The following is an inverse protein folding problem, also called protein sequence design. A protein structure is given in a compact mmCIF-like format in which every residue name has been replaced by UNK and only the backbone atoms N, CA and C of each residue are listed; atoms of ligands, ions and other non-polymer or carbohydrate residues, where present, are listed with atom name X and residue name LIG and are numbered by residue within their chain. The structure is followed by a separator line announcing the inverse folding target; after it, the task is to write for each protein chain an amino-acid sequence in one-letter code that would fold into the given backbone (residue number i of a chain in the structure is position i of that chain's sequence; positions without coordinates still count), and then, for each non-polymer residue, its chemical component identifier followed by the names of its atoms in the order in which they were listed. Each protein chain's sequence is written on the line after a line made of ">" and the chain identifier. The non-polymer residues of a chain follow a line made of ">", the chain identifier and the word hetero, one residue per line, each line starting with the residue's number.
data_IF_351645400887
#
_entry.id   IF_351645400887
#
_cell.length_a   1.000
_cell.length_b   1.000
_cell.length_c   1.000
_cell.angle_alpha   90.00
_cell.angle_beta   90.00
_cell.angle_gamma   90.00
#
_symmetry.space_group_name_H-M   'P 1'
#
loop_
_entity.id
_entity.type
_entity.pdbx_description
1 polymer ?
#
# COMPACT_ATOMS: atom_id res chain seq x y z
N UNK A 1 -16.53 -27.40 -10.14
CA UNK A 1 -15.23 -27.60 -10.82
C UNK A 1 -13.95 -27.38 -10.13
N UNK A 2 -13.07 -27.65 -10.37
CA UNK A 2 -11.54 -27.50 -9.76
C UNK A 2 -11.26 -26.42 -10.77
N UNK A 3 -10.77 -25.29 -9.58
CA UNK A 3 -10.48 -24.38 -10.31
C UNK A 3 -9.10 -24.50 -11.09
N UNK A 4 -8.59 -23.71 -11.91
CA UNK A 4 -7.49 -24.52 -12.77
C UNK A 4 -6.80 -22.84 -12.97
N UNK A 5 -5.46 -23.25 -12.05
CA UNK A 5 -4.21 -21.97 -12.34
C UNK A 5 -3.88 -22.10 -13.65
N UNK A 6 -3.47 -20.83 -13.84
CA UNK A 6 -2.59 -20.18 -15.00
C UNK A 6 -1.13 -20.95 -14.53
N UNK A 7 -0.47 -20.01 -13.70
CA UNK A 7 0.90 -20.45 -12.95
C UNK A 7 0.49 -21.77 -11.85
N UNK A 8 1.33 -22.62 -11.41
CA UNK A 8 1.42 -23.35 -10.34
C UNK A 8 1.56 -22.65 -9.21
N UNK A 9 0.96 -22.89 -7.93
CA UNK A 9 0.89 -21.89 -6.74
C UNK A 9 1.81 -22.75 -5.96
N UNK A 10 2.99 -21.66 -5.49
CA UNK A 10 3.43 -22.06 -4.14
C UNK A 10 2.44 -22.98 -2.36
N UNK A 11 2.97 -23.73 -2.34
CA UNK A 11 1.75 -24.03 -0.62
C UNK A 11 1.91 -23.06 -0.06
N UNK A 12 2.13 -22.08 0.48
CA UNK A 12 2.07 -20.68 1.27
C UNK A 12 0.73 -19.81 0.29
N UNK A 13 0.72 -20.06 -0.73
CA UNK A 13 -0.20 -18.77 -2.14
C UNK A 13 -1.47 -19.81 -1.82
N UNK A 14 -1.45 -21.43 -1.78
CA UNK A 14 -2.33 -22.22 -1.93
C UNK A 14 -3.19 -21.58 -0.37
N UNK A 15 -2.10 -21.76 0.46
CA UNK A 15 -3.02 -21.99 1.85
C UNK A 15 -3.65 -20.33 2.05
N UNK A 16 -3.38 -19.60 1.45
CA UNK A 16 -3.60 -17.68 1.18
C UNK A 16 -4.93 -17.72 0.28
N UNK A 17 -5.14 -18.40 -0.26
CA UNK A 17 -6.20 -18.65 -1.20
C UNK A 17 -7.27 -18.78 -0.40
N UNK A 18 -7.00 -20.37 0.01
CA UNK A 18 -8.16 -21.40 0.65
C UNK A 18 -8.11 -20.49 2.21
N UNK A 19 -7.80 -19.68 2.59
CA UNK A 19 -8.21 -18.85 3.91
C UNK A 19 -8.96 -17.65 3.64
N UNK A 20 -8.95 -17.09 2.30
CA UNK A 20 -9.34 -15.74 1.70
C UNK A 20 -10.02 -15.35 0.72
N UNK A 21 -10.52 -17.23 0.03
CA UNK A 21 -11.57 -17.03 -0.85
C UNK A 21 -12.77 -16.50 -1.60
N UNK A 22 -13.47 -16.79 0.24
CA UNK A 22 -14.99 -16.28 0.07
C UNK A 22 -14.92 -15.65 1.34
N UNK A 23 -14.10 -15.04 2.05
CA UNK A 23 -13.91 -13.91 2.97
C UNK A 23 -14.42 -12.43 2.41
N UNK A 24 -15.29 -12.01 3.30
CA UNK A 24 -15.33 -10.38 2.45
C UNK A 24 -14.82 -9.33 2.81
N UNK A 25 -13.43 -9.20 3.66
CA UNK A 25 -12.56 -8.85 4.29
C UNK A 25 -11.27 -10.10 4.46
N UNK A 26 -10.15 -9.49 3.56
CA UNK A 26 -8.70 -10.38 4.26
C UNK A 26 -7.71 -9.55 3.86
N UNK A 27 -6.54 -9.99 4.57
CA UNK A 27 -5.13 -9.15 4.49
C UNK A 27 -3.97 -10.42 4.10
N UNK A 28 -3.51 -9.84 3.19
CA UNK A 28 -2.29 -10.16 2.74
C UNK A 28 -0.89 -9.83 3.42
N UNK A 29 -0.76 -10.07 4.80
CA UNK A 29 0.76 -9.75 5.26
C UNK A 29 1.45 -11.09 4.64
N UNK A 30 2.07 -11.29 3.28
CA UNK A 30 3.22 -11.57 2.87
C UNK A 30 4.70 -11.12 2.35
N UNK A 31 5.45 -11.22 3.11
CA UNK A 31 6.71 -10.66 2.66
C UNK A 31 6.52 -10.82 0.93
N UNK A 32 7.99 -9.37 0.69
CA UNK A 32 8.17 -8.92 -0.90
C UNK A 32 8.80 -10.52 -1.43
N UNK A 33 8.13 -10.49 -2.45
CA UNK A 33 8.74 -11.79 -3.22
C UNK A 33 7.77 -12.54 -2.63
N UNK A 34 6.98 -13.46 -1.67
CA UNK A 34 6.37 -14.70 -1.67
C UNK A 34 5.02 -14.43 -2.37
N UNK A 35 4.77 -13.62 -3.33
CA UNK A 35 3.64 -13.67 -4.73
C UNK A 35 2.42 -13.39 -4.07
N UNK A 36 2.26 -12.37 -3.41
CA UNK A 36 0.78 -11.60 -2.93
C UNK A 36 0.11 -11.65 -4.51
N UNK A 37 0.79 -10.57 -5.25
CA UNK A 37 -0.16 -10.17 -6.21
C UNK A 37 -0.91 -11.39 -7.08
N UNK A 38 0.25 -12.78 -7.28
CA UNK A 38 -0.41 -13.76 -7.50
C UNK A 38 -1.99 -14.53 -6.98
N UNK A 39 -1.43 -14.41 -5.69
CA UNK A 39 -2.62 -14.98 -4.63
C UNK A 39 -3.60 -13.78 -4.81
N UNK A 40 -4.06 -12.20 -5.35
CA UNK A 40 -4.91 -11.52 -5.30
C UNK A 40 -5.27 -12.11 -6.75
N UNK A 41 -4.60 -12.22 -7.82
CA UNK A 41 -5.55 -12.76 -9.20
C UNK A 41 -6.25 -13.80 -8.61
N UNK A 42 -5.66 -14.94 -8.76
CA UNK A 42 -6.04 -16.07 -8.54
C UNK A 42 -7.61 -15.97 -7.34
N UNK A 43 -7.46 -15.13 -6.57
CA UNK A 43 -8.77 -14.94 -5.61
C UNK A 43 -9.51 -14.27 -6.31
N UNK A 44 -9.36 -13.03 -7.47
CA UNK A 44 -10.19 -12.50 -8.26
C UNK A 44 -10.90 -13.26 -9.04
N UNK A 45 -10.03 -14.17 -9.92
CA UNK A 45 -11.01 -15.20 -10.99
C UNK A 45 -11.28 -16.44 -9.95
N UNK A 46 -11.16 -16.86 -8.88
CA UNK A 46 -12.12 -17.64 -8.20
C UNK A 46 -13.43 -16.92 -8.27
N UNK A 47 -13.46 -15.29 -7.49
CA UNK A 47 -14.34 -15.14 -7.23
C UNK A 47 -15.86 -14.55 -8.48
N UNK A 48 -14.64 -14.57 -9.14
CA UNK A 48 -15.32 -13.54 -11.05
C UNK A 48 -16.03 -15.09 -11.53
N UNK A 49 -15.13 -16.47 -11.33
CA UNK A 49 -16.35 -17.51 -11.77
C UNK A 49 -17.37 -18.28 -11.09
N UNK A 50 -17.28 -17.65 -9.49
CA UNK A 50 -18.56 -17.99 -8.53
C UNK A 50 -19.84 -16.67 -8.94
N UNK A 51 -19.43 -16.04 -10.27
CA UNK A 51 -20.52 -14.62 -10.03
C UNK A 51 -20.54 -14.13 -8.69
N UNK A 52 -19.54 -14.10 -8.19
CA UNK A 52 -19.55 -13.42 -6.56
C UNK A 52 -19.14 -11.82 -7.11
N UNK A 53 -18.27 -11.59 -8.02
CA UNK A 53 -17.82 -10.24 -8.88
C UNK A 53 -17.92 -9.94 -10.46
N UNK A 54 -18.07 -9.23 -10.84
CA UNK A 54 -17.67 -8.55 -12.34
C UNK A 54 -17.11 -7.83 -12.54
N UNK A 55 -16.29 -7.21 -11.42
CA UNK A 55 -15.19 -6.13 -11.53
C UNK A 55 -14.01 -6.40 -10.56
N UNK A 56 -12.57 -5.89 -10.95
CA UNK A 56 -11.94 -5.93 -9.92
C UNK A 56 -11.08 -4.24 -9.31
N UNK A 57 -10.82 -4.03 -8.64
CA UNK A 57 -10.07 -2.64 -8.37
C UNK A 57 -9.07 -2.89 -7.80
N UNK A 58 -7.51 -2.60 -8.89
CA UNK A 58 -6.03 -2.34 -7.84
C UNK A 58 -5.41 -1.71 -7.86
N UNK A 59 -5.69 -1.26 -6.54
CA UNK A 59 -5.10 0.26 -6.18
C UNK A 59 -3.61 0.13 -5.79
N UNK A 60 -2.75 0.65 -6.44
CA UNK A 60 -1.25 0.16 -6.19
C UNK A 60 -0.45 1.92 -5.78
N UNK A 61 1.00 1.96 -5.51
CA UNK A 61 1.94 3.10 -5.42
C UNK A 61 1.67 3.37 -6.88
N UNK A 62 1.96 5.10 -7.35
CA UNK A 62 2.92 5.31 -8.59
C UNK A 62 3.62 4.74 -9.34
N UNK A 63 4.57 4.50 -8.54
CA UNK A 63 5.78 3.82 -9.19
C UNK A 63 5.51 2.26 -9.54
N UNK A 64 5.08 1.44 -9.25
CA UNK A 64 4.30 0.21 -9.69
C UNK A 64 3.03 -0.40 -9.79
N UNK A 65 1.96 0.65 -9.48
CA UNK A 65 0.87 0.33 -10.77
C UNK A 65 0.50 -0.01 -11.68
N UNK A 66 1.43 0.69 -12.82
CA UNK A 66 1.28 0.04 -14.15
C UNK A 66 1.61 -1.56 -14.25
N UNK A 67 2.79 -1.94 -13.57
CA UNK A 67 3.66 -3.59 -13.53
C UNK A 67 2.04 -4.62 -13.28
N UNK A 68 0.88 -4.14 -12.72
CA UNK A 68 -0.24 -5.32 -12.44
C UNK A 68 -1.11 -5.17 -13.82
N UNK A 69 -0.76 -4.29 -14.54
CA UNK A 69 -1.26 -4.28 -16.14
C UNK A 69 -0.70 -5.02 -16.84
N UNK A 70 1.13 -4.71 -17.25
CA UNK A 70 1.85 -5.35 -17.73
C UNK A 70 2.31 -6.90 -17.70
N UNK A 71 2.36 -6.88 -16.35
CA UNK A 71 2.76 -8.44 -16.35
C UNK A 71 2.22 -9.48 -15.23
N UNK A 72 1.82 -8.68 -14.13
CA UNK A 72 1.10 -9.41 -12.95
C UNK A 72 -0.23 -10.19 -13.57
N UNK A 73 -1.17 -9.26 -14.28
CA UNK A 73 -2.40 -9.80 -14.79
C UNK A 73 -1.90 -10.33 -15.98
N UNK A 74 -1.58 -10.37 -17.00
CA UNK A 74 -0.97 -11.24 -17.95
C UNK A 74 -0.65 -12.63 -17.17
N UNK A 75 0.58 -12.75 -16.56
CA UNK A 75 1.36 -13.98 -16.38
C UNK A 75 0.17 -14.59 -15.41
N UNK A 76 -0.68 -14.39 -14.24
CA UNK A 76 -1.47 -14.98 -13.20
C UNK A 76 -2.63 -15.35 -13.38
N UNK A 77 -3.48 -14.38 -14.57
CA UNK A 77 -5.14 -14.41 -14.75
C UNK A 77 -5.15 -15.81 -15.67
N UNK A 78 -6.03 -16.50 -15.26
CA UNK A 78 -6.62 -18.06 -16.13
C UNK A 78 -6.86 -17.72 -17.28
N UNK A 79 -6.33 -17.66 -18.50
CA UNK A 79 -6.95 -17.75 -19.82
C UNK A 79 -8.54 -18.11 -20.14
N UNK A 80 -8.93 -18.79 -19.47
CA UNK A 80 -10.47 -19.18 -19.25
C UNK A 80 -11.83 -17.85 -19.27
N UNK A 81 -10.42 -17.10 -18.18
CA UNK A 81 -10.89 -15.73 -17.87
C UNK A 81 -11.32 -14.75 -19.15
N UNK A 82 -12.14 -14.51 -19.66
CA UNK A 82 -12.23 -13.23 -20.60
C UNK A 82 -12.35 -12.16 -20.13
N UNK A 83 -11.53 -10.97 -20.03
CA UNK A 83 -11.19 -9.38 -18.63
C UNK A 83 -10.76 -8.32 -19.68
N UNK A 84 -11.22 -7.14 -19.16
CA UNK A 84 -10.51 -5.77 -19.75
C UNK A 84 -10.18 -5.41 -18.95
N UNK A 85 -8.42 -4.33 -19.01
CA UNK A 85 -7.89 -4.09 -18.37
C UNK A 85 -7.86 -2.73 -18.02
N UNK A 86 -8.21 -1.39 -17.63
CA UNK A 86 -7.75 -0.41 -17.91
C UNK A 86 -7.08 0.61 -16.48
N UNK A 87 -5.89 1.29 -16.76
CA UNK A 87 -4.99 1.78 -15.96
C UNK A 87 -5.68 3.29 -16.40
N UNK A 88 -5.52 3.80 -14.53
CA UNK A 88 -6.08 5.28 -14.27
C UNK A 88 -4.60 5.70 -14.73
N UNK A 89 -5.22 6.84 -15.59
CA UNK A 89 -4.11 7.88 -15.92
C UNK A 89 -5.24 9.47 -16.03
N UNK A 90 -4.49 10.28 -15.17
CA UNK A 90 -5.29 11.49 -14.62
C UNK A 90 -5.22 12.60 -16.06
N UNK A 91 -4.21 12.25 -17.20
CA UNK A 91 -4.39 13.21 -17.93
C UNK A 91 -3.98 11.53 -19.54
N UNK A 92 -5.11 11.33 -19.99
CA UNK A 92 -4.91 9.79 -20.63
C UNK A 92 -4.71 9.96 -22.13
N UNK A 93 -3.84 9.65 -22.70
CA UNK A 93 -4.18 9.48 -24.25
C UNK A 93 -5.80 9.49 -24.50
N UNK A 94 -5.98 9.18 -26.03
CA UNK A 94 -7.16 9.24 -26.89
C UNK A 94 -7.13 7.18 -26.93
N UNK A 95 -6.41 6.78 -27.06
CA UNK A 95 -6.11 4.71 -26.96
C UNK A 95 -6.41 4.77 -25.54
N UNK A 96 -5.89 5.55 -24.30
CA UNK A 96 -5.86 4.98 -22.63
C UNK A 96 -7.48 5.44 -22.07
N UNK A 97 -7.85 6.40 -22.64
CA UNK A 97 -9.60 6.73 -22.15
C UNK A 97 -10.04 6.45 -23.41
N UNK A 98 -10.28 5.00 -24.19
CA UNK A 98 -11.20 4.57 -25.05
C UNK A 98 -11.14 3.43 -23.97
N UNK A 99 -9.83 2.47 -23.70
CA UNK A 99 -9.60 1.18 -22.55
C UNK A 99 -10.61 1.53 -21.82
N UNK A 100 -10.18 2.78 -21.12
CA UNK A 100 -11.29 2.89 -19.34
C UNK A 100 -12.63 3.11 -19.78
N UNK A 101 -13.08 4.01 -20.96
CA UNK A 101 -14.62 4.05 -21.09
C UNK A 101 -14.88 2.43 -21.34
N UNK A 102 -13.76 1.90 -22.02
CA UNK A 102 -14.31 0.36 -22.45
C UNK A 102 -14.69 -0.41 -21.39
N UNK A 103 -14.34 0.26 -20.03
CA UNK A 103 -14.68 -0.60 -18.82
C UNK A 103 -15.90 -0.57 -18.33
N UNK A 104 -16.69 0.50 -18.79
CA UNK A 104 -18.58 0.61 -18.59
C UNK A 104 -19.24 -0.11 -19.84
N UNK A 105 -18.75 -0.97 -20.20
CA UNK A 105 -19.21 -1.15 -21.73
C UNK A 105 -19.86 -2.92 -21.01
N UNK A 106 -21.65 -3.25 -21.75
CA UNK A 106 -22.52 -3.98 -20.82
C UNK A 106 -22.11 -5.30 -21.39
N UNK A 107 -20.82 -5.98 -21.03
CA UNK A 107 -20.43 -7.28 -21.41
C UNK A 107 -19.98 -8.23 -20.12
N UNK A 108 -19.57 -9.31 -20.99
CA UNK A 108 -20.04 -10.49 -19.89
C UNK A 108 -18.41 -10.69 -19.03
N UNK A 109 -17.62 -9.91 -19.85
CA UNK A 109 -15.99 -10.08 -19.17
C UNK A 109 -15.37 -9.62 -17.68
N UNK A 110 -14.77 -10.05 -17.18
CA UNK A 110 -14.44 -9.42 -16.08
C UNK A 110 -13.59 -7.77 -16.30
N UNK A 111 -14.25 -6.74 -15.50
CA UNK A 111 -13.55 -5.50 -15.83
C UNK A 111 -12.27 -5.52 -14.65
N UNK A 112 -11.66 -5.06 -14.94
CA UNK A 112 -9.77 -4.90 -14.18
C UNK A 112 -9.59 -3.05 -13.99
N UNK A 113 -9.96 -2.59 -13.04
CA UNK A 113 -9.07 -0.80 -12.91
C UNK A 113 -8.16 -1.24 -12.24
N UNK A 114 -6.88 -0.72 -12.45
CA UNK A 114 -5.55 -0.45 -12.03
C UNK A 114 -5.69 1.25 -11.89
N UNK A 115 -5.36 1.75 -10.87
CA UNK A 115 -4.87 3.03 -10.00
C UNK A 115 -4.22 3.21 -9.33
N UNK A 116 -3.60 4.42 -9.19
CA UNK A 116 -2.58 4.82 -8.49
C UNK A 116 -3.15 5.25 -7.22
N UNK A 117 -2.74 5.15 -5.95
CA UNK A 117 -3.44 5.82 -4.84
C UNK A 117 -3.34 7.29 -4.43
N UNK A 118 -2.21 7.76 -5.13
CA UNK A 118 -2.52 9.47 -5.17
C UNK A 118 -3.65 10.02 -5.78
N UNK A 119 -4.43 9.23 -6.49
CA UNK A 119 -5.69 10.18 -6.96
C UNK A 119 -6.93 9.87 -6.76
N UNK A 120 -6.82 9.41 -5.19
CA UNK A 120 -7.82 8.93 -3.98
C UNK A 120 -7.75 10.59 -3.48
N UNK A 121 -6.65 11.69 -3.62
CA UNK A 121 -6.30 13.01 -3.17
C UNK A 121 -6.78 13.78 -4.39
N UNK A 122 -7.40 13.76 -5.23
CA UNK A 122 -8.20 14.19 -6.57
C UNK A 122 -9.70 14.10 -6.89
N UNK A 123 -10.42 15.04 -6.93
CA UNK A 123 -11.49 14.73 -7.21
C UNK A 123 -11.95 13.74 -8.22
N UNK A 124 -11.29 13.57 -9.42
CA UNK A 124 -11.40 13.35 -10.43
C UNK A 124 -11.13 11.67 -10.71
N UNK A 125 -10.17 11.57 -9.71
CA UNK A 125 -9.97 10.19 -9.41
C UNK A 125 -11.07 9.24 -8.80
N UNK A 126 -11.55 9.90 -7.50
CA UNK A 126 -12.77 9.70 -6.46
C UNK A 126 -13.72 9.79 -7.65
N UNK A 127 -13.98 10.67 -8.18
CA UNK A 127 -15.38 10.62 -8.70
C UNK A 127 -15.39 8.88 -9.96
N UNK A 128 -14.43 9.15 -10.75
CA UNK A 128 -14.10 7.90 -11.67
C UNK A 128 -14.60 6.74 -10.89
N UNK A 129 -13.48 6.54 -9.35
CA UNK A 129 -13.59 5.22 -9.27
C UNK A 129 -15.74 4.97 -8.20
N UNK A 130 -15.57 6.14 -8.05
CA UNK A 130 -17.08 6.10 -7.55
C UNK A 130 -18.43 5.98 -8.68
N UNK A 131 -18.16 6.06 -9.59
CA UNK A 131 -18.89 5.66 -11.07
C UNK A 131 -18.63 4.27 -11.20
N UNK A 132 -17.18 3.56 -11.11
CA UNK A 132 -17.02 2.30 -11.25
C UNK A 132 -17.54 1.29 -10.23
N UNK A 133 -17.45 2.22 -8.85
CA UNK A 133 -18.04 0.68 -7.68
C UNK A 133 -19.68 0.96 -8.38
N UNK A 134 -20.32 1.75 -8.38
CA UNK A 134 -22.31 2.32 -8.90
C UNK A 134 -22.20 1.63 -10.09
N UNK A 135 -21.37 1.49 -11.06
CA UNK A 135 -21.84 -0.15 -11.98
C UNK A 135 -21.53 -1.11 -11.82
N UNK A 136 -20.59 -1.33 -11.26
CA UNK A 136 -20.45 -3.16 -11.05
C UNK A 136 -20.38 -3.21 -9.39
N UNK A 137 -19.97 -4.66 -9.21
CA UNK A 137 -19.53 -5.41 -8.31
C UNK A 137 -18.40 -5.33 -7.87
N UNK A 138 -17.58 -5.14 -7.83
CA UNK A 138 -16.04 -5.27 -7.64
C UNK A 138 -15.51 -5.71 -6.37
N UNK A 139 -14.67 -6.81 -6.39
CA UNK A 139 -13.94 -6.68 -5.13
C UNK A 139 -12.71 -5.40 -5.89
N UNK A 140 -11.96 -5.23 -4.05
CA UNK A 140 -11.50 -3.66 -4.39
C UNK A 140 -10.06 -4.12 -3.21
N UNK A 141 -8.96 -4.10 -4.00
CA UNK A 141 -7.78 -4.31 -3.03
C UNK A 141 -6.51 -3.07 -3.92
N UNK A 142 -5.97 -3.18 -2.07
CA UNK A 142 -4.91 -1.85 -2.11
C UNK A 142 -3.64 -2.55 -1.74
N UNK A 143 -2.93 -2.67 -2.74
CA UNK A 143 -1.25 -3.15 -3.00
C UNK A 143 -0.38 -2.03 -2.13
N UNK A 144 0.50 -2.46 -1.74
CA UNK A 144 1.34 -1.74 -0.46
C UNK A 144 0.37 -0.85 0.46
N UNK A 145 -0.38 -1.17 1.10
CA UNK A 145 -1.78 -0.80 1.89
C UNK A 145 -1.29 0.20 3.13
N UNK A 146 0.33 0.29 3.62
CA UNK A 146 0.94 1.20 4.26
C UNK A 146 0.97 2.33 3.54
N UNK A 147 0.02 2.70 2.13
CA UNK A 147 -0.25 4.14 1.91
C UNK A 147 -0.50 4.81 2.26
N UNK A 148 -2.17 3.81 3.03
CA UNK A 148 -3.35 4.52 3.73
C UNK A 148 -2.60 4.25 5.13
N UNK A 149 -1.79 4.10 6.07
CA UNK A 149 -2.18 4.28 7.34
C UNK A 149 -2.10 5.04 8.39
N UNK A 150 -2.18 6.29 7.05
CA UNK A 150 -2.63 7.84 8.25
C UNK A 150 -3.93 8.20 7.82
N UNK A 151 -4.91 8.15 9.07
CA UNK A 151 -6.00 8.40 8.61
C UNK A 151 -6.54 9.39 8.77
N UNK A 152 -5.59 10.91 8.92
CA UNK A 152 -5.75 12.31 8.44
C UNK A 152 -5.71 12.19 7.24
N UNK A 153 -4.67 11.40 6.38
CA UNK A 153 -4.25 11.88 5.06
C UNK A 153 -6.16 11.88 4.03
N UNK A 154 -6.36 12.55 3.17
CA UNK A 154 -7.14 13.08 2.25
C UNK A 154 -7.55 11.59 1.49
N UNK A 155 -6.62 11.17 0.93
CA UNK A 155 -6.20 9.69 -0.48
C UNK A 155 -7.32 8.23 0.69
N UNK A 156 -6.59 8.73 2.17
CA UNK A 156 -7.26 6.95 3.33
C UNK A 156 -8.49 7.70 3.55
N UNK A 157 -8.94 8.70 3.79
CA UNK A 157 -10.37 9.59 4.07
C UNK A 157 -11.23 9.32 2.84
N UNK A 158 -10.55 9.17 1.55
CA UNK A 158 -11.47 9.41 0.24
C UNK A 158 -11.66 7.63 -0.11
N UNK A 159 -10.75 6.79 0.07
CA UNK A 159 -10.77 5.22 -0.36
C UNK A 159 -12.02 4.53 1.31
N UNK A 160 -11.81 4.57 2.34
CA UNK A 160 -12.39 4.21 3.29
C UNK A 160 -13.61 4.64 2.65
N UNK A 161 -14.51 5.71 2.28
CA UNK A 161 -15.44 6.21 2.33
C UNK A 161 -16.32 5.24 0.89
N UNK A 162 -15.19 5.15 0.20
CA UNK A 162 -15.68 4.36 -1.54
C UNK A 162 -15.71 2.68 -0.70
N UNK A 163 -15.07 2.13 -0.11
CA UNK A 163 -14.57 1.33 0.35
C UNK A 163 -16.05 0.03 0.66
N UNK A 164 -16.57 0.86 1.77
CA UNK A 164 -17.41 0.20 2.45
C UNK A 164 -18.87 0.03 1.38
N UNK A 165 -18.92 0.62 0.08
CA UNK A 165 -19.45 0.08 -1.15
C UNK A 165 -19.40 -1.28 -2.09
N UNK A 166 -17.80 -1.65 -1.11
CA UNK A 166 -17.41 -2.82 -2.16
C UNK A 166 -17.48 -4.12 -0.98
N UNK A 167 -18.49 -5.38 -1.45
CA UNK A 167 -18.73 -6.46 -0.93
C UNK A 167 -16.99 -7.14 -0.37
N UNK A 168 -16.35 -7.21 -1.00
CA UNK A 168 -15.05 -7.70 -1.15
C UNK A 168 -13.76 -6.96 -0.83
N UNK A 169 -12.87 -6.65 -0.06
CA UNK A 169 -12.53 -5.73 0.46
C UNK A 169 -10.52 -6.37 0.77
N UNK A 170 -9.59 -6.28 -0.04
CA UNK A 170 -7.78 -7.16 0.41
C UNK A 170 -7.47 -5.87 0.18
N UNK A 171 -6.29 -6.05 1.72
CA UNK A 171 -5.00 -5.44 1.65
C UNK A 171 -3.82 -6.34 1.43
N UNK A 172 -2.74 -5.59 0.74
CA UNK A 172 -1.60 -6.37 0.77
C UNK A 172 -0.54 -5.91 0.94
N UNK A 173 0.66 -6.03 1.62
CA UNK A 173 1.81 -5.46 2.34
C UNK A 173 2.53 -6.49 2.76
N UNK A 174 4.34 -6.63 2.52
CA UNK A 174 4.75 -7.29 3.62
C UNK A 174 5.35 -6.94 4.79
N UNK A 175 4.99 -5.30 4.93
CA UNK A 175 4.83 -4.95 6.10
C UNK A 175 4.54 -3.97 7.14
N UNK A 176 2.59 -4.57 7.74
CA UNK A 176 1.94 -3.73 7.98
C UNK A 176 2.30 -2.98 9.04
N UNK A 177 3.09 -3.06 9.71
CA UNK A 177 3.38 -2.03 11.24
C UNK A 177 4.91 -1.53 10.06
N UNK A 178 5.25 -0.09 9.90
CA UNK A 178 6.81 0.38 9.19
C UNK A 178 6.64 1.10 10.56
N UNK A 179 5.71 2.28 11.32
CA UNK A 179 6.72 3.46 12.31
C UNK A 179 5.95 2.73 13.69
N UNK A 180 4.60 2.16 13.95
CA UNK A 180 3.97 1.89 15.36
C UNK A 180 2.93 0.89 14.79
N UNK A 181 2.53 0.23 15.74
CA UNK A 181 1.48 -0.35 15.77
C UNK A 181 -0.13 -0.04 15.01
N UNK A 182 -0.33 1.31 15.75
CA UNK A 182 -0.74 2.02 15.34
C UNK A 182 -1.57 2.28 13.54
N UNK A 183 -0.50 2.11 13.12
CA UNK A 183 -0.44 1.93 11.19
C UNK A 183 -2.17 0.78 10.88
N UNK A 184 -2.12 -0.04 11.63
CA UNK A 184 -3.06 -0.72 11.10
C UNK A 184 -4.26 -0.27 11.73
N UNK A 185 -4.40 0.72 11.98
CA UNK A 185 -5.94 1.46 12.40
C UNK A 185 -6.76 1.65 10.81
N UNK A 186 -6.69 2.36 9.95
CA UNK A 186 -6.49 2.51 8.99
C UNK A 186 -6.84 1.52 7.67
N UNK A 187 -5.78 0.88 7.55
CA UNK A 187 -5.75 -0.53 6.71
C UNK A 187 -6.81 -1.77 7.45
N UNK A 188 -7.18 -1.56 8.64
CA UNK A 188 -8.38 -2.33 8.82
C UNK A 188 -9.84 -2.12 8.80
N UNK A 189 -9.75 -0.29 8.85
CA UNK A 189 -10.91 0.11 8.21
C UNK A 189 -11.06 0.66 6.89
N UNK A 190 -10.39 0.39 6.48
CA UNK A 190 -10.51 -0.12 4.71
C UNK A 190 -10.84 -1.33 4.73
N UNK A 191 -11.10 -2.58 5.06
CA UNK A 191 -11.22 -3.85 5.10
C UNK A 191 -12.84 -4.04 5.63
N UNK A 192 -12.81 -3.49 6.61
CA UNK A 192 -13.98 -3.18 6.95
C UNK A 192 -14.42 -2.12 8.35
N UNK A 193 -15.69 -1.27 8.51
CA UNK A 193 -15.45 -0.14 9.67
C UNK A 193 -15.34 -0.86 10.62
N UNK A 194 -14.90 -0.39 11.92
CA UNK A 194 -14.47 -1.57 13.45
C UNK A 194 -14.08 -2.41 13.59
N UNK A 195 -13.32 -2.93 12.24
CA UNK A 195 -13.11 -4.55 12.08
C UNK A 195 -12.24 -4.82 13.36
N UNK A 196 -11.51 -3.89 13.89
CA UNK A 196 -10.25 -4.32 15.28
C UNK A 196 -11.58 -3.66 16.62
N UNK A 197 -12.84 -3.05 16.38
CA UNK A 197 -13.48 -3.01 17.91
C UNK A 197 -13.37 -1.48 17.91
N UNK A 198 -12.64 -0.85 17.33
CA UNK A 198 -12.90 1.00 17.54
C UNK A 198 -13.67 1.37 16.31
N UNK A 199 -14.47 2.14 17.08
CA UNK A 199 -14.99 3.23 16.11
C UNK A 199 -14.53 4.57 15.71
N UNK A 200 -13.38 4.77 16.72
CA UNK A 200 -12.24 6.14 16.08
C UNK A 200 -10.55 5.64 16.31
N UNK A 201 -9.95 6.39 15.45
CA UNK A 201 -8.44 6.40 15.72
C UNK A 201 -8.32 6.57 17.27
N UNK A 202 -8.74 7.25 18.03
CA UNK A 202 -8.35 8.06 19.16
C UNK A 202 -8.66 6.70 20.22
N UNK A 203 -10.03 6.29 20.06
CA UNK A 203 -10.18 5.36 20.97
C UNK A 203 -9.31 4.10 20.56
N UNK A 204 -8.75 3.77 19.73
CA UNK A 204 -7.99 2.60 19.25
C UNK A 204 -6.18 3.16 20.11
N UNK A 205 -5.99 4.86 19.57
CA UNK A 205 -4.92 4.92 20.10
C UNK A 205 -4.86 4.78 21.76
N UNK A 206 -5.84 5.18 22.38
CA UNK A 206 -6.21 5.16 23.90
C UNK A 206 -5.89 3.52 24.01
N UNK A 207 -6.32 2.92 23.51
CA UNK A 207 -5.92 1.21 24.11
C UNK A 207 -4.97 0.71 23.90
N UNK A 208 -3.85 1.22 22.58
CA UNK A 208 -3.00 0.58 22.08
C UNK A 208 -1.46 1.36 22.87
N UNK A 209 -1.77 2.44 23.02
CA UNK A 209 -0.71 3.64 23.03
C UNK A 209 -0.73 4.01 24.42
N UNK A 210 0.83 4.15 24.99
CA UNK A 210 1.04 4.84 26.15
C UNK A 210 1.21 6.40 25.97
N UNK A 211 0.02 7.24 26.53
CA UNK A 211 0.32 8.67 26.35
C UNK A 211 0.43 9.46 27.44
N UNK A 212 1.58 10.13 27.16
CA UNK A 212 1.60 11.34 28.08
C UNK A 212 1.21 12.82 27.38
N UNK A 213 0.72 13.80 28.62
CA UNK A 213 0.48 15.27 28.03
C UNK A 213 1.85 15.47 28.79
N UNK A 214 2.36 16.65 27.85
CA UNK A 214 3.53 17.30 27.97
C UNK A 214 3.36 18.80 28.02
N UNK A 215 4.11 19.67 28.86
CA UNK A 215 3.63 21.11 28.45
C UNK A 215 4.92 21.35 27.39
N UNK A 216 4.69 22.75 26.75
CA UNK A 216 6.32 23.73 25.98
C UNK A 216 5.31 24.77 26.13
N UNK A 217 6.03 25.51 27.15
CA UNK A 217 5.26 27.06 27.68
C UNK A 217 3.56 27.19 27.58
N UNK A 218 2.75 27.28 27.38
CA UNK A 218 1.51 27.84 27.38
C UNK A 218 0.35 26.37 26.33
N UNK A 219 1.35 25.26 25.70
CA UNK A 219 0.70 24.76 24.99
C UNK A 219 1.11 23.53 25.67
N UNK A 220 -0.11 22.44 25.66
CA UNK A 220 0.14 21.30 25.89
C UNK A 220 0.36 20.68 24.73
N UNK A 221 0.32 19.24 24.52
CA UNK A 221 0.46 18.14 23.37
C UNK A 221 0.68 16.54 23.72
N UNK A 222 -0.12 16.14 23.81
CA UNK A 222 -0.12 14.52 23.75
C UNK A 222 0.91 14.02 22.92
N UNK A 223 2.06 13.03 23.98
CA UNK A 223 3.14 12.26 23.59
C UNK A 223 2.69 10.83 23.08
N UNK A 224 2.62 10.29 22.34
CA UNK A 224 3.14 8.75 22.67
C UNK A 224 4.88 8.62 23.03
N UNK A 225 4.66 7.63 24.00
CA UNK A 225 5.67 7.02 24.73
C UNK A 225 5.89 5.59 25.04
N UNK A 226 4.71 4.75 24.79
CA UNK A 226 5.25 3.47 24.72
C UNK A 226 3.87 3.03 24.02
N UNK A 227 3.99 1.80 23.72
CA UNK A 227 2.55 0.65 23.53
C UNK A 227 2.30 -0.28 24.20
N UNK A 228 1.04 -0.65 23.99
CA UNK A 228 0.07 -1.65 25.04
C UNK A 228 -0.51 -2.41 24.77
N UNK A 229 -0.55 -3.48 25.21
CA UNK A 229 -1.54 -4.56 24.91
C UNK A 229 -1.70 -5.44 23.21
N UNK A 230 -0.47 -5.18 22.86
CA UNK A 230 -0.04 -5.88 21.36
C UNK A 230 -0.22 -7.16 21.09
N UNK A 231 -0.39 -8.21 21.93
CA UNK A 231 -0.85 -9.39 21.72
C UNK A 231 -2.56 -9.63 21.77
N UNK A 232 -3.38 -8.64 22.00
CA UNK A 232 -4.57 -8.97 22.04
C UNK A 232 -4.82 -8.18 20.08
N UNK A 233 -3.87 -6.98 20.08
CA UNK A 233 -3.79 -6.55 18.85
C UNK A 233 -3.55 -7.56 17.80
N UNK A 234 -2.71 -8.22 18.06
CA UNK A 234 -2.03 -9.05 17.11
C UNK A 234 -3.09 -10.66 16.94
N UNK A 235 -3.74 -10.84 17.79
CA UNK A 235 -4.97 -11.80 17.99
C UNK A 235 -5.97 -11.56 17.18
N UNK A 236 -6.13 -10.37 17.39
CA UNK A 236 -7.51 -9.64 16.45
C UNK A 236 -7.08 -9.76 14.88
N UNK A 237 -5.70 -9.40 14.55
CA UNK A 237 -5.51 -9.01 13.57
C UNK A 237 -5.31 -10.49 12.87
N UNK A 238 -4.69 -11.46 13.70
CA UNK A 238 -4.61 -12.45 13.36
C UNK A 238 -6.50 -13.58 12.31
N UNK A 239 -7.45 -13.04 12.76
CA UNK A 239 -8.58 -13.59 12.86
C UNK A 239 -8.79 -13.11 10.85
N UNK A 240 -8.40 -12.05 10.71
CA UNK A 240 -8.38 -11.78 8.97
C UNK A 240 -7.27 -11.47 8.36
N UNK A 241 -6.05 -12.27 8.62
CA UNK A 241 -4.85 -12.04 8.32
C UNK A 241 -4.25 -13.34 8.04
N UNK A 242 -3.31 -13.16 6.81
CA UNK A 242 -2.30 -14.55 6.72
C UNK A 242 -1.02 -13.33 6.53
N UNK A 243 -0.24 -14.27 7.48
CA UNK A 243 1.40 -13.90 7.24
C UNK A 243 2.06 -14.97 7.03
N UNK A 244 3.13 -14.50 5.99
CA UNK A 244 3.91 -15.56 5.11
C UNK A 244 5.32 -14.39 5.22
N UNK A 245 6.57 -14.92 5.76
CA UNK A 245 7.79 -14.51 5.45
C UNK A 245 8.40 -15.47 4.94
N UNK A 246 9.49 -14.90 4.02
CA UNK A 246 10.13 -15.59 2.92
C UNK A 246 11.33 -16.72 4.02
N UNK A 247 11.37 -16.91 4.56
CA UNK A 247 12.65 -17.81 5.23
C UNK A 247 11.72 -18.60 5.70
N UNK A 248 10.35 -18.47 5.89
CA UNK A 248 9.22 -19.77 5.97
C UNK A 248 8.93 -20.71 5.04
N UNK A 249 8.96 -20.13 3.81
CA UNK A 249 8.39 -20.34 2.47
C UNK A 249 8.96 -20.60 1.49
N UNK A 250 10.42 -19.91 1.18
CA UNK A 250 11.08 -20.06 0.35
C UNK A 250 12.55 -20.54 0.60
N UNK A 251 13.33 -21.20 0.20
CA UNK A 251 14.60 -21.80 0.10
C UNK A 251 15.59 -21.33 -0.29
N UNK A 252 15.74 -19.87 -0.06
CA UNK A 252 16.95 -19.00 -0.45
C UNK A 252 17.73 -19.15 0.10
N UNK A 253 19.32 -18.77 -0.47
CA UNK A 253 20.62 -18.88 -0.12
C UNK A 253 20.48 -17.50 0.81
N UNK A 254 21.35 -17.29 1.66
CA UNK A 254 21.84 -16.23 2.61
C UNK A 254 21.98 -14.81 2.23
N UNK A 255 21.56 -13.73 2.66
CA UNK A 255 21.75 -12.86 1.82
C UNK A 255 23.42 -12.02 2.53
N UNK A 256 23.94 -12.02 1.10
CA UNK A 256 25.42 -11.59 0.99
C UNK A 256 25.37 -10.24 1.34
N UNK A 257 26.45 -9.01 2.26
CA UNK A 257 25.92 -8.36 2.34
C UNK A 257 27.46 -7.38 2.22
N UNK A 258 27.45 -6.72 0.92
CA UNK A 258 28.51 -6.16 0.40
C UNK A 258 28.57 -4.92 0.09
N UNK A 259 30.00 -4.12 0.39
CA UNK A 259 29.83 -2.63 0.63
C UNK A 259 31.40 -2.29 -0.05
N UNK A 260 30.11 -1.17 -1.51
CA UNK A 260 31.52 -1.07 -2.41
C UNK A 260 31.79 0.18 -2.37
N UNK A 261 32.98 0.87 -2.07
CA UNK A 261 33.24 2.21 -1.65
C UNK A 261 33.67 2.51 -3.22
N UNK A 262 32.70 4.11 -3.75
CA UNK A 262 32.33 4.54 -4.59
C UNK A 262 33.49 5.81 -4.19
N UNK A 263 34.43 6.96 -5.28
CA UNK A 263 34.86 8.29 -4.87
C UNK A 263 33.53 9.03 -5.61
N UNK A 264 33.34 9.92 -5.43
CA UNK A 264 32.63 11.44 -5.94
C UNK A 264 33.27 11.84 -6.96
N UNK A 265 32.59 12.64 -8.19
CA UNK A 265 33.44 12.82 -9.15
C UNK A 265 33.89 14.37 -8.47
N UNK A 266 35.33 14.42 -9.47
CA UNK A 266 35.56 15.71 -8.65
C UNK A 266 35.04 16.89 -8.60
N UNK A 267 33.60 17.26 -9.55
CA UNK A 267 32.65 17.88 -9.58
C UNK A 267 31.26 18.04 -8.84
N UNK A 268 31.49 16.15 -8.35
CA UNK A 268 30.53 15.96 -6.80
C UNK A 268 31.12 16.70 -6.07
N UNK A 269 32.39 16.20 -6.12
CA UNK A 269 33.40 16.43 -4.64
C UNK A 269 33.70 18.16 -4.29
N UNK A 270 33.50 19.03 -5.59
CA UNK A 270 33.64 20.22 -5.44
C UNK A 270 32.21 21.09 -4.45
N UNK A 271 31.64 20.91 -5.17
CA UNK A 271 30.10 21.13 -4.69
C UNK A 271 29.84 20.23 -3.27
N UNK A 272 30.02 19.22 -3.21
CA UNK A 272 29.92 18.56 -1.50
C UNK A 272 30.55 19.40 -0.47
N UNK A 273 31.76 19.82 -1.06
CA UNK A 273 33.01 20.29 -0.33
C UNK A 273 32.30 22.20 0.15
N UNK A 274 32.01 22.97 -1.09
CA UNK A 274 31.31 24.02 -0.75
C UNK A 274 29.84 23.84 0.38
N UNK A 275 28.94 22.91 -0.17
CA UNK A 275 27.68 22.75 0.87
C UNK A 275 28.08 22.55 2.15
N UNK A 276 29.33 21.26 2.76
CA UNK A 276 29.99 21.48 3.61
C UNK A 276 30.23 22.29 4.79
N UNK A 277 31.16 23.64 4.21
CA UNK A 277 32.11 24.42 4.08
C UNK A 277 31.02 25.72 4.56
N UNK A 278 29.76 25.78 3.99
CA UNK A 278 28.91 26.51 3.77
C UNK A 278 27.55 25.82 5.44
N UNK A 279 28.02 24.86 5.57
CA UNK A 279 26.96 24.39 6.81
C UNK A 279 27.80 24.68 7.83
N UNK A 280 29.42 24.06 8.07
CA UNK A 280 29.92 24.53 8.87
C UNK A 280 30.26 25.99 9.41
N UNK A 281 30.26 27.02 8.50
CA UNK A 281 30.21 27.85 8.78
C UNK A 281 29.00 28.69 9.59
N UNK A 282 27.76 28.83 9.62
CA UNK A 282 26.28 28.30 9.49
C UNK A 282 26.67 28.17 11.28
N UNK A 283 27.17 27.03 11.22
CA UNK A 283 26.92 26.27 12.49
C UNK A 283 28.20 27.12 14.11
N UNK A 284 29.36 27.43 13.31
CA UNK A 284 30.00 28.14 14.07
C UNK A 284 29.43 29.75 14.71
N UNK A 285 29.06 30.45 13.65
CA UNK A 285 28.46 31.71 12.95
C UNK A 285 27.14 31.94 14.18
N UNK A 286 26.50 31.17 14.19
CA UNK A 286 25.11 31.10 14.60
C UNK A 286 25.47 30.58 16.63
N UNK A 287 24.93 30.79 17.47
CA UNK A 287 24.59 30.01 19.09
C UNK A 287 23.32 29.22 18.91
N UNK A 288 22.52 29.76 17.78
CA UNK A 288 21.03 28.80 17.89
C UNK A 288 20.96 28.39 16.36
N UNK A 289 20.94 27.53 16.03
CA UNK A 289 21.56 26.86 14.25
C UNK A 289 19.86 26.16 14.59
N UNK A 290 19.18 26.39 13.50
CA UNK A 290 17.44 25.80 14.02
C UNK A 290 17.55 24.18 12.94
N UNK A 291 17.20 23.46 13.48
CA UNK A 291 17.11 21.89 13.12
C UNK A 291 16.63 22.00 11.87
N UNK A 292 15.99 22.60 11.23
CA UNK A 292 15.10 22.76 10.08
C UNK A 292 16.46 22.62 9.04
N UNK A 293 17.54 23.91 9.39
CA UNK A 293 18.37 24.17 8.51
C UNK A 293 19.48 22.84 8.12
N UNK A 294 20.23 22.77 9.30
CA UNK A 294 20.59 21.80 9.90
C UNK A 294 19.87 20.16 8.71
N UNK A 295 19.18 19.70 9.39
CA UNK A 295 18.35 18.82 7.69
C UNK A 295 18.05 18.76 6.23
N UNK A 296 18.40 20.33 6.19
CA UNK A 296 18.23 20.79 4.65
C UNK A 296 19.53 20.12 4.11
N UNK A 297 20.21 20.84 4.67
CA UNK A 297 21.79 20.91 4.27
C UNK A 297 22.38 19.38 4.05
N UNK A 298 22.13 18.31 4.73
CA UNK A 298 21.90 17.05 5.42
C UNK A 298 21.65 16.49 3.73
N UNK A 299 20.26 16.90 3.81
CA UNK A 299 19.53 16.37 2.47
C UNK A 299 20.34 16.65 0.75
N UNK A 300 20.86 18.17 1.11
CA UNK A 300 21.45 18.60 -0.21
C UNK A 300 22.74 17.80 -0.85
N UNK A 301 23.82 17.62 0.67
CA UNK A 301 24.99 16.60 0.83
C UNK A 301 24.14 15.63 0.57
N UNK A 302 23.29 14.46 0.88
CA UNK A 302 22.63 13.33 0.00
C UNK A 302 22.84 13.31 -1.32
N UNK A 303 22.22 14.23 -1.80
CA UNK A 303 21.64 14.54 -2.93
C UNK A 303 22.80 14.70 -3.78
N UNK A 304 24.00 15.62 -3.55
CA UNK A 304 24.61 15.39 -4.60
C UNK A 304 25.43 14.29 -4.41
N UNK A 305 25.47 13.61 -3.56
CA UNK A 305 26.26 12.32 -2.98
C UNK A 305 25.29 11.16 -4.36
N UNK A 306 24.28 11.36 -4.58
CA UNK A 306 22.97 9.94 -5.09
C UNK A 306 23.06 10.57 -6.93
N UNK A 307 23.79 11.66 -7.14
CA UNK A 307 23.77 12.38 -8.44
C UNK A 307 22.75 13.00 -9.38
N UNK A 308 22.49 13.87 -8.12
CA UNK A 308 21.33 15.18 -8.31
C UNK A 308 22.05 16.20 -8.13
#
# INVERSE_FOLDING_TARGET
>A
MKYKFKTEPYGHQLEALKRSWDKEEFAYFMEMGTGKSKVLIDNIAVLYDRGKINAAIIIAPKGVYENWSEREIPTHLPDHVIHRVGVWNPNPTKKEKEKLLSLFDRTLDLKILVINVEAFSTKKGVTFVDKFINTHFPLIAVDESTTIKNPKAQRTKSLLKLAVNCKYRRILTGFPVTQSPLDLFSQSEFLSPSLLGYGSYYSFQNRYAQIINRAMGQRSFRQVVGYQHLDELSNKVNNFSYRVLKKECLDLPDKVYMRREVELTPEQKKVYDEIKDYALAELEDNEVVSVTSVLTQILRLHQVVCGF
#
